data_IF_351253774275
#
_entry.id   IF_351253774275
#
_cell.length_a   1.000
_cell.length_b   1.000
_cell.length_c   1.000
_cell.angle_alpha   90.00
_cell.angle_beta   90.00
_cell.angle_gamma   90.00
#
_symmetry.space_group_name_H-M   'P 1'
#
loop_
_entity.id
_entity.type
_entity.pdbx_description
1 polymer ?
#
# COMPACT_ATOMS: atom_id res chain seq x y z
N UNK A 1 25.80 -15.25 -20.74
CA UNK A 1 26.01 -14.87 -19.48
C UNK A 1 24.94 -14.87 -18.83
N UNK A 2 23.70 -15.89 -18.27
CA UNK A 2 22.60 -15.50 -17.99
C UNK A 2 22.31 -15.14 -16.71
N UNK A 3 22.01 -13.46 -16.73
CA UNK A 3 21.86 -13.15 -15.14
C UNK A 3 20.66 -13.66 -14.36
N UNK A 4 20.92 -14.99 -13.59
CA UNK A 4 20.01 -15.20 -12.61
C UNK A 4 19.32 -14.26 -12.11
N UNK A 5 17.61 -14.38 -12.83
CA UNK A 5 16.96 -13.78 -12.10
C UNK A 5 16.66 -13.82 -10.97
N UNK A 6 17.33 -12.76 -9.60
CA UNK A 6 16.65 -13.14 -8.11
C UNK A 6 15.34 -13.54 -8.24
N UNK A 7 15.64 -15.23 -6.94
CA UNK A 7 14.22 -15.84 -6.97
C UNK A 7 13.30 -14.54 -6.47
N UNK A 8 12.05 -14.68 -6.67
CA UNK A 8 10.94 -14.13 -6.34
C UNK A 8 10.66 -14.34 -4.83
N UNK A 9 10.24 -13.19 -3.88
CA UNK A 9 10.48 -13.27 -2.41
C UNK A 9 9.24 -14.21 -1.64
N UNK A 10 9.53 -15.14 -1.04
CA UNK A 10 8.76 -16.25 -0.92
C UNK A 10 7.75 -15.51 0.58
N UNK A 11 7.09 -15.26 0.08
CA UNK A 11 5.91 -14.49 1.07
C UNK A 11 4.91 -15.32 1.86
N UNK A 12 4.21 -16.59 0.96
CA UNK A 12 3.81 -17.60 1.95
C UNK A 12 4.74 -18.12 3.26
N UNK A 13 5.74 -18.66 2.81
CA UNK A 13 7.17 -18.94 3.90
C UNK A 13 7.36 -17.99 5.04
N UNK A 14 7.22 -16.82 4.35
CA UNK A 14 7.53 -15.50 5.39
C UNK A 14 6.37 -15.13 6.22
N UNK A 15 5.08 -15.10 5.38
CA UNK A 15 4.09 -15.06 6.52
C UNK A 15 4.14 -16.21 7.65
N UNK A 16 4.05 -17.34 7.46
CA UNK A 16 4.26 -18.61 8.04
C UNK A 16 4.97 -18.65 9.24
N UNK A 17 6.22 -18.42 8.72
CA UNK A 17 7.15 -17.93 10.12
C UNK A 17 7.22 -16.72 10.83
N UNK A 18 6.39 -15.86 10.58
CA UNK A 18 6.29 -14.75 11.52
C UNK A 18 5.13 -14.97 11.94
N UNK A 19 4.24 -15.72 11.77
CA UNK A 19 2.95 -16.19 12.51
C UNK A 19 3.15 -17.19 13.41
N UNK A 20 4.60 -18.05 13.27
CA UNK A 20 5.36 -18.70 13.97
C UNK A 20 5.99 -18.20 15.50
N UNK A 21 6.49 -17.18 15.21
CA UNK A 21 7.47 -16.44 16.16
C UNK A 21 6.84 -15.66 16.67
N UNK A 22 5.58 -14.95 16.06
CA UNK A 22 4.65 -13.94 16.83
C UNK A 22 4.39 -13.76 18.11
N UNK A 23 4.78 -12.97 19.00
CA UNK A 23 4.24 -12.65 20.85
C UNK A 23 2.94 -11.97 20.55
N UNK A 24 2.79 -10.85 19.96
CA UNK A 24 1.39 -10.01 19.90
C UNK A 24 0.43 -10.73 19.61
N UNK A 25 -0.65 -11.11 20.27
CA UNK A 25 -1.76 -12.27 19.70
C UNK A 25 -2.70 -11.66 18.82
N UNK A 26 -2.47 -10.16 18.21
CA UNK A 26 -3.09 -9.43 17.02
C UNK A 26 -1.99 -10.15 15.69
N UNK A 27 -1.13 -9.56 16.20
CA UNK A 27 -0.13 -10.10 14.87
C UNK A 27 -0.04 -11.67 14.36
N UNK A 28 -0.31 -12.25 15.67
CA UNK A 28 -0.28 -14.11 15.55
C UNK A 28 -1.87 -14.35 14.31
N UNK A 29 -2.43 -13.70 15.08
CA UNK A 29 -3.76 -13.81 14.30
C UNK A 29 -3.84 -13.16 12.81
N UNK A 30 -3.63 -11.82 12.56
CA UNK A 30 -3.24 -11.54 11.12
C UNK A 30 -2.60 -12.32 10.43
N UNK A 31 -0.98 -12.63 10.71
CA UNK A 31 -0.53 -13.52 9.84
C UNK A 31 -0.73 -14.91 9.41
N UNK A 32 -1.69 -15.50 10.86
CA UNK A 32 -2.46 -16.96 10.57
C UNK A 32 -3.36 -17.13 10.07
N UNK A 33 -4.12 -15.66 9.08
CA UNK A 33 -5.42 -15.60 8.13
C UNK A 33 -4.79 -15.53 6.83
N UNK A 34 -3.38 -15.39 6.87
CA UNK A 34 -2.80 -15.67 5.49
C UNK A 34 -2.58 -16.68 4.99
N UNK A 35 -3.64 -17.46 4.25
CA UNK A 35 -4.18 -18.37 2.75
C UNK A 35 -3.56 -18.07 1.63
N UNK A 36 -2.58 -17.09 1.26
CA UNK A 36 -3.10 -16.58 -0.34
C UNK A 36 -1.36 -17.56 -0.80
N UNK A 37 -1.67 -18.07 -1.66
CA UNK A 37 -0.50 -18.48 -2.74
C UNK A 37 -0.11 -17.76 -4.32
N UNK A 38 1.12 -17.71 -3.92
CA UNK A 38 1.34 -16.98 -5.47
C UNK A 38 1.08 -17.43 -6.73
N UNK A 39 0.66 -18.96 -6.65
CA UNK A 39 -0.25 -19.31 -7.99
C UNK A 39 -1.83 -18.97 -8.07
N UNK A 40 -2.36 -18.47 -7.13
CA UNK A 40 -3.41 -17.42 -7.14
C UNK A 40 -3.98 -17.03 -7.97
N UNK A 41 -4.74 -16.85 -9.16
CA UNK A 41 -5.62 -16.00 -9.74
C UNK A 41 -5.82 -15.03 -9.21
N UNK A 42 -5.57 -13.69 -9.90
CA UNK A 42 -5.67 -12.50 -9.60
C UNK A 42 -7.28 -12.04 -9.47
N UNK A 43 -8.20 -12.86 -9.98
CA UNK A 43 -9.70 -12.26 -9.61
C UNK A 43 -10.28 -13.03 -8.75
N UNK A 44 -9.71 -13.87 -7.96
CA UNK A 44 -10.04 -14.92 -7.04
C UNK A 44 -9.16 -14.15 -5.95
N UNK A 45 -8.67 -13.30 -5.85
CA UNK A 45 -8.03 -12.85 -4.92
C UNK A 45 -8.50 -11.18 -3.53
N UNK A 46 -9.09 -11.29 -2.89
CA UNK A 46 -9.55 -10.67 -2.05
C UNK A 46 -8.15 -9.45 -2.01
N UNK A 47 -8.56 -7.79 -2.57
CA UNK A 47 -7.67 -6.59 -2.66
C UNK A 47 -8.16 -5.46 -1.45
N UNK A 48 -7.27 -5.06 -1.49
CA UNK A 48 -7.72 -3.84 -0.43
C UNK A 48 -6.90 -2.59 -0.89
N UNK A 49 -7.38 -1.67 -0.99
CA UNK A 49 -6.51 -0.43 -1.62
C UNK A 49 -6.33 -0.01 0.43
N UNK A 50 -5.05 0.71 0.34
CA UNK A 50 -4.55 1.15 1.43
C UNK A 50 -3.44 2.29 0.90
N UNK A 51 -3.57 3.47 1.94
CA UNK A 51 -2.64 4.75 2.04
C UNK A 51 -2.89 5.56 3.43
N UNK A 52 -1.87 6.16 3.69
CA UNK A 52 -1.36 6.28 5.42
C UNK A 52 -1.74 8.22 4.68
N UNK A 53 -1.69 8.73 5.71
CA UNK A 53 -0.72 10.49 5.75
C UNK A 53 0.21 10.22 6.75
N UNK A 54 1.35 11.00 6.65
CA UNK A 54 2.33 10.95 8.06
C UNK A 54 2.83 12.40 8.27
N UNK A 55 3.70 12.63 9.32
CA UNK A 55 3.93 13.99 9.56
C UNK A 55 4.85 14.79 8.56
N UNK A 56 5.62 13.58 7.49
CA UNK A 56 6.70 13.71 6.84
C UNK A 56 7.39 12.05 6.05
N UNK A 57 8.36 12.28 5.38
CA UNK A 57 8.97 11.15 4.87
C UNK A 57 9.82 10.00 5.65
N UNK A 58 10.09 10.49 6.73
CA UNK A 58 11.00 9.74 6.53
C UNK A 58 10.64 8.62 8.42
N UNK A 59 10.35 7.72 8.46
CA UNK A 59 9.87 6.53 9.30
C UNK A 59 10.33 6.74 10.51
N UNK A 60 11.67 7.05 10.72
CA UNK A 60 12.37 6.92 11.98
C UNK A 60 12.06 8.47 12.65
N UNK A 61 11.78 9.37 12.07
CA UNK A 61 11.50 11.27 12.63
C UNK A 61 10.36 11.49 12.42
N UNK A 62 9.34 10.61 11.75
CA UNK A 62 7.79 11.12 11.49
C UNK A 62 7.29 10.29 11.59
N UNK A 63 5.98 10.24 11.84
CA UNK A 63 4.76 9.60 12.05
C UNK A 63 3.42 9.00 11.56
N UNK A 64 2.93 8.29 11.20
CA UNK A 64 1.18 8.16 10.28
C UNK A 64 0.68 9.15 11.42
N UNK A 65 -0.19 9.70 10.93
CA UNK A 65 -1.22 10.45 11.43
C UNK A 65 -3.11 10.31 10.85
N UNK A 66 -2.72 9.43 9.90
CA UNK A 66 -3.86 8.71 9.15
C UNK A 66 -3.75 7.32 8.64
N UNK A 67 -4.81 6.61 8.34
CA UNK A 67 -4.79 4.84 7.66
C UNK A 67 -6.40 5.24 7.05
N UNK A 68 -6.18 4.74 5.91
CA UNK A 68 -7.46 4.65 4.71
C UNK A 68 -7.71 3.30 4.34
N UNK A 69 -8.25 2.52 4.21
CA UNK A 69 -8.45 1.46 4.04
C UNK A 69 -9.82 1.22 3.19
N UNK A 70 -9.83 0.89 1.67
CA UNK A 70 -10.95 0.62 0.82
C UNK A 70 -11.06 -0.87 0.26
N UNK A 71 -11.97 -1.86 0.82
CA UNK A 71 -12.22 -3.12 -0.30
C UNK A 71 -12.31 -3.20 -1.55
N UNK A 72 -12.04 -3.77 -2.14
CA UNK A 72 -12.36 -4.49 -3.78
C UNK A 72 -11.82 -5.52 -4.40
N UNK A 73 -12.52 -5.56 -5.10
CA UNK A 73 -12.12 -6.52 -6.28
C UNK A 73 -11.85 -6.42 -7.96
N UNK A 74 -11.64 -7.05 -8.86
CA UNK A 74 -11.22 -6.19 -10.00
C UNK A 74 -12.58 -5.91 -10.61
N UNK A 75 -13.82 -5.83 -10.39
CA UNK A 75 -15.08 -5.62 -10.85
C UNK A 75 -16.14 -4.65 -10.05
N UNK A 76 -15.85 -4.55 -8.64
CA UNK A 76 -16.29 -3.57 -8.08
C UNK A 76 -15.33 -2.81 -6.64
N UNK A 77 -15.39 -1.71 -6.64
CA UNK A 77 -14.89 -1.22 -5.15
C UNK A 77 -15.89 -1.49 -4.38
N UNK A 78 -15.68 -1.53 -2.80
CA UNK A 78 -16.91 -1.79 -1.58
C UNK A 78 -16.94 -0.61 -1.16
N UNK A 79 -16.70 0.61 -0.98
CA UNK A 79 -16.74 2.00 -0.93
C UNK A 79 -17.39 2.03 0.88
N UNK A 80 -18.54 1.28 1.21
CA UNK A 80 -19.64 1.52 1.96
C UNK A 80 -18.57 0.53 3.05
N UNK A 81 -17.92 -0.53 2.73
CA UNK A 81 -17.09 -1.05 3.88
C UNK A 81 -15.43 -0.36 4.26
N UNK A 82 -15.43 0.62 3.84
CA UNK A 82 -14.36 1.54 3.80
C UNK A 82 -14.08 1.58 4.97
N UNK A 83 -12.77 1.80 6.03
CA UNK A 83 -12.33 2.01 7.27
C UNK A 83 -11.53 3.65 7.19
N UNK A 84 -11.34 4.35 8.14
CA UNK A 84 -10.76 5.81 8.67
C UNK A 84 -9.87 5.41 9.68
N UNK A 85 -8.90 5.42 10.41
CA UNK A 85 -8.15 6.08 11.77
C UNK A 85 -7.44 6.70 11.38
N UNK A 86 -7.76 8.31 12.64
CA UNK A 86 -7.28 9.10 12.77
C UNK A 86 -6.22 8.79 13.81
N UNK A 87 -4.71 8.99 13.92
CA UNK A 87 -3.77 8.01 15.04
C UNK A 87 -3.37 9.29 15.60
N UNK A 88 -2.71 9.07 17.14
CA UNK A 88 -2.33 10.16 17.71
C UNK A 88 -0.47 10.31 17.26
N UNK A 89 0.30 10.79 16.73
CA UNK A 89 1.56 10.44 15.80
C UNK A 89 2.34 11.00 17.41
N UNK A 90 3.24 10.09 17.51
CA UNK A 90 4.76 10.08 18.15
C UNK A 90 5.71 10.84 18.13
N UNK A 91 5.92 11.64 16.79
CA UNK A 91 6.62 13.03 16.58
C UNK A 91 5.48 14.06 16.17
N UNK A 92 6.37 15.61 16.59
CA UNK A 92 5.24 16.77 16.08
C UNK A 92 4.87 16.72 14.63
N UNK A 93 3.68 16.73 14.12
CA UNK A 93 3.15 17.69 13.27
C UNK A 93 4.11 18.34 12.58
N UNK A 94 4.47 18.88 11.41
CA UNK A 94 5.53 19.58 10.44
C UNK A 94 4.57 20.45 10.16
N UNK A 95 4.48 21.58 9.64
CA UNK A 95 3.67 22.68 9.17
C UNK A 95 3.29 22.54 7.42
N UNK A 96 4.25 21.82 7.09
CA UNK A 96 4.51 21.12 5.34
C UNK A 96 3.25 20.24 5.16
N UNK A 97 3.03 19.23 6.37
CA UNK A 97 2.33 17.92 6.25
C UNK A 97 1.07 18.62 6.14
N UNK A 98 0.27 19.41 7.69
CA UNK A 98 -0.38 20.03 7.25
C UNK A 98 -1.04 20.95 6.66
N UNK A 99 -0.27 21.64 5.84
CA UNK A 99 -0.90 22.08 4.32
C UNK A 99 -0.65 20.98 3.50
N UNK A 100 -0.34 20.13 3.46
CA UNK A 100 -1.09 18.54 2.55
C UNK A 100 -2.17 18.33 2.74
N UNK A 101 -2.35 17.27 3.93
CA UNK A 101 -3.45 16.39 4.23
C UNK A 101 -4.04 16.87 4.76
N UNK A 102 -4.37 18.71 5.57
CA UNK A 102 -5.35 19.36 5.99
C UNK A 102 -5.77 18.63 7.48
N UNK A 103 -5.27 17.80 7.59
CA UNK A 103 -5.31 17.43 9.35
C UNK A 103 -4.28 18.20 10.23
N UNK A 104 -5.06 18.54 11.58
CA UNK A 104 -4.43 19.61 12.52
C UNK A 104 -3.74 19.00 13.77
N UNK A 105 -3.37 19.53 14.60
CA UNK A 105 -3.18 19.19 15.34
C UNK A 105 -4.53 19.36 16.93
N UNK A 106 -5.99 19.83 16.25
CA UNK A 106 -7.01 20.11 17.03
C UNK A 106 -7.67 18.32 16.53
N UNK A 107 -7.57 18.28 15.20
CA UNK A 107 -8.25 16.87 15.08
C UNK A 107 -7.18 15.64 15.73
N UNK A 108 -6.17 15.99 16.13
CA UNK A 108 -5.14 14.97 16.13
C UNK A 108 -4.99 14.85 18.07
N UNK A 109 -5.98 15.47 18.32
CA UNK A 109 -5.88 16.02 19.85
C UNK A 109 -6.43 14.93 21.28
N UNK A 110 -7.31 14.08 20.55
CA UNK A 110 -8.34 13.36 21.10
C UNK A 110 -8.08 11.99 19.92
N UNK A 111 -7.18 11.77 19.21
CA UNK A 111 -7.04 10.73 18.22
C UNK A 111 -6.19 9.52 19.22
N UNK A 112 -7.07 8.14 18.83
CA UNK A 112 -6.15 7.09 19.84
C UNK A 112 -4.57 6.72 19.23
N UNK A 113 -3.48 6.01 20.43
CA UNK A 113 -2.41 5.69 20.01
C UNK A 113 -2.82 4.44 19.14
N UNK A 114 -1.91 4.64 17.99
CA UNK A 114 -2.07 2.97 16.90
C UNK A 114 -2.49 1.96 17.34
N UNK A 115 -1.67 1.93 19.03
CA UNK A 115 -1.91 0.68 19.50
C UNK A 115 -3.02 0.32 19.75
N UNK A 116 -4.42 1.28 19.91
CA UNK A 116 -5.55 0.78 20.70
C UNK A 116 -6.16 0.33 19.49
N UNK A 117 -6.24 1.55 18.11
CA UNK A 117 -6.50 0.72 16.75
C UNK A 117 -5.82 -0.56 15.94
N UNK A 118 -5.00 -1.29 16.42
CA UNK A 118 -3.96 -2.11 15.61
C UNK A 118 -5.10 -3.30 15.26
N UNK A 119 -5.72 -3.42 16.08
CA UNK A 119 -6.40 -4.88 16.03
C UNK A 119 -7.31 -4.80 14.72
N UNK A 120 -8.33 -3.59 14.87
CA UNK A 120 -9.07 -3.48 13.71
C UNK A 120 -8.53 -3.54 12.59
N UNK A 121 -7.26 -2.47 12.61
CA UNK A 121 -6.52 -1.72 11.46
C UNK A 121 -6.07 -3.69 10.87
N UNK A 122 -5.70 -4.67 10.93
CA UNK A 122 -4.79 -5.64 11.05
C UNK A 122 -6.19 -6.40 10.59
N UNK A 123 -7.40 -6.42 11.20
CA UNK A 123 -8.46 -7.11 10.82
C UNK A 123 -9.00 -6.89 9.64
N UNK A 124 -8.58 -5.59 8.95
CA UNK A 124 -8.80 -4.93 7.70
C UNK A 124 -8.42 -5.32 6.84
N UNK A 125 -7.09 -5.97 6.97
CA UNK A 125 -5.83 -6.15 6.34
C UNK A 125 -5.81 -8.03 5.79
N UNK A 126 -6.81 -8.35 6.64
CA UNK A 126 -6.18 -9.88 7.11
C UNK A 126 -6.60 -10.77 6.00
N UNK A 127 -5.91 -11.47 5.46
CA UNK A 127 -6.79 -12.11 3.99
C UNK A 127 -6.59 -11.42 2.91
N UNK A 128 -6.14 -10.13 3.00
CA UNK A 128 -6.22 -9.92 1.91
C UNK A 128 -5.09 -9.15 0.92
N UNK A 129 -4.67 -8.83 0.14
CA UNK A 129 -3.36 -8.12 -0.73
C UNK A 129 -3.71 -6.78 -0.56
N UNK A 130 -2.89 -6.16 0.12
CA UNK A 130 -3.25 -4.18 0.56
C UNK A 130 -2.43 -4.25 -1.30
N UNK A 131 -3.04 -3.43 -2.06
CA UNK A 131 -2.82 -2.09 -2.92
C UNK A 131 -2.55 -1.19 -2.64
N UNK A 132 -1.23 -0.57 -2.99
CA UNK A 132 -0.58 0.86 -2.00
C UNK A 132 -0.30 1.68 -3.75
N UNK A 133 0.02 2.68 -3.74
CA UNK A 133 0.78 3.49 -4.42
C UNK A 133 2.18 4.08 -4.21
N UNK A 134 3.53 3.40 -3.74
CA UNK A 134 4.30 3.70 -2.98
C UNK A 134 4.60 3.00 -2.09
N UNK A 135 4.86 1.81 -2.31
CA UNK A 135 5.40 0.99 -0.94
C UNK A 135 6.53 1.24 -0.37
N UNK A 136 7.44 2.20 -0.28
CA UNK A 136 8.69 2.72 0.07
C UNK A 136 7.85 3.87 1.59
N UNK A 137 6.53 4.48 1.43
CA UNK A 137 5.93 4.61 2.22
C UNK A 137 5.06 3.89 3.20
N UNK A 138 4.36 3.33 2.80
CA UNK A 138 3.05 2.40 3.71
C UNK A 138 4.29 1.30 4.37
N UNK A 139 5.03 0.57 3.88
CA UNK A 139 5.60 -0.44 4.56
C UNK A 139 6.60 0.28 5.89
N UNK A 140 7.60 0.94 5.18
CA UNK A 140 8.48 1.56 6.14
C UNK A 140 7.51 1.92 7.29
N UNK A 141 6.36 2.53 6.91
CA UNK A 141 6.00 4.06 8.59
C UNK A 141 5.29 3.12 9.08
N UNK A 142 4.48 2.04 8.49
CA UNK A 142 3.55 0.86 9.17
C UNK A 142 4.64 -0.06 10.06
N UNK A 143 5.35 -0.56 9.47
CA UNK A 143 6.59 -1.52 10.50
C UNK A 143 7.40 -0.60 11.80
N UNK A 144 7.44 0.41 10.96
CA UNK A 144 8.40 1.42 12.09
C UNK A 144 7.43 1.79 13.24
N UNK A 145 5.76 2.15 13.03
CA UNK A 145 5.03 2.40 14.06
C UNK A 145 4.47 1.22 15.07
N UNK A 146 4.59 -0.25 14.36
CA UNK A 146 4.27 -1.71 15.12
C UNK A 146 5.44 -1.69 16.04
N UNK A 147 6.75 -1.93 15.06
CA UNK A 147 7.84 -2.19 15.64
C UNK A 147 8.32 -1.15 16.94
N UNK A 148 7.67 -0.26 17.10
CA UNK A 148 7.65 0.84 18.36
C UNK A 148 6.82 0.10 19.25
N UNK A 149 5.89 0.10 18.92
CA UNK A 149 4.75 -0.48 20.33
C UNK A 149 5.06 -1.55 20.73
N UNK A 150 4.99 -2.37 19.71
CA UNK A 150 4.88 -3.72 20.31
C UNK A 150 6.26 -4.92 20.60
N UNK A 151 7.05 -3.76 20.16
CA UNK A 151 8.89 -4.60 20.07
C UNK A 151 8.84 -5.55 18.84
N UNK A 152 7.85 -5.51 17.69
CA UNK A 152 7.81 -7.00 17.14
C UNK A 152 7.41 -6.09 15.30
N UNK A 153 8.11 -6.68 14.12
CA UNK A 153 8.28 -6.33 13.17
C UNK A 153 7.10 -6.65 12.47
N UNK A 154 6.35 -5.83 11.65
CA UNK A 154 4.76 -5.87 10.73
C UNK A 154 5.16 -6.07 9.25
N UNK A 155 5.60 -7.00 8.80
CA UNK A 155 5.50 -7.28 6.83
C UNK A 155 4.53 -7.50 6.11
N UNK A 156 4.27 -7.19 5.50
CA UNK A 156 3.51 -8.43 4.34
C UNK A 156 3.74 -7.66 2.90
N UNK A 157 2.86 -8.67 2.02
CA UNK A 157 2.94 -8.32 0.49
C UNK A 157 2.23 -7.86 0.24
N UNK A 158 2.57 -6.46 -0.85
CA UNK A 158 1.54 -5.38 -1.30
C UNK A 158 1.68 -5.38 -3.31
N UNK A 159 0.92 -4.99 -3.61
CA UNK A 159 1.17 -5.10 -4.84
C UNK A 159 1.18 -3.07 -4.57
N UNK A 160 2.44 -2.91 -5.93
CA UNK A 160 2.58 -0.96 -5.59
C UNK A 160 2.36 -1.29 -7.12
N UNK A 161 1.32 0.03 -6.99
CA UNK A 161 0.36 0.69 -8.27
C UNK A 161 1.85 1.69 -9.28
N UNK A 162 2.55 2.25 -8.24
CA UNK A 162 3.54 3.43 -8.52
C UNK A 162 5.12 1.96 -9.43
N UNK A 163 4.61 1.08 -8.70
CA UNK A 163 5.93 -0.16 -9.65
C UNK A 163 5.04 -0.63 -10.88
N UNK A 164 3.87 -0.92 -10.73
CA UNK A 164 3.49 -1.00 -11.93
C UNK A 164 3.71 -0.64 -13.06
N UNK A 165 3.23 1.05 -13.07
CA UNK A 165 3.42 2.05 -13.85
C UNK A 165 5.01 2.06 -14.24
N UNK A 166 6.36 1.79 -13.43
CA UNK A 166 7.61 1.95 -13.94
C UNK A 166 8.07 0.80 -14.49
N UNK A 167 7.13 0.07 -14.49
CA UNK A 167 7.84 -1.44 -15.21
C UNK A 167 7.22 -0.90 -16.56
N UNK A 168 5.80 -0.08 -17.18
CA UNK A 168 5.45 -0.35 -18.25
C UNK A 168 6.21 1.22 -18.77
N UNK A 169 6.19 2.31 -18.08
CA UNK A 169 6.45 3.38 -18.23
C UNK A 169 8.26 4.09 -18.71
N UNK A 170 9.04 3.72 -17.30
CA UNK A 170 10.15 3.77 -17.11
C UNK A 170 11.52 2.44 -17.40
N UNK A 171 10.62 1.29 -17.28
CA UNK A 171 11.99 0.17 -17.39
C UNK A 171 11.57 -1.05 -18.43
N UNK A 172 10.75 -0.19 -19.41
CA UNK A 172 10.56 -0.60 -20.82
C UNK A 172 11.50 -0.78 -21.81
N UNK A 173 12.05 -1.55 -22.82
CA UNK A 173 13.07 -0.99 -23.70
C UNK A 173 12.55 0.22 -24.51
N UNK A 174 11.18 0.41 -25.22
CA UNK A 174 10.74 1.84 -25.48
C UNK A 174 11.17 2.73 -24.87
N UNK A 175 10.78 3.26 -23.65
CA UNK A 175 11.01 4.12 -22.53
C UNK A 175 12.44 4.42 -22.10
N UNK A 176 13.00 2.72 -22.24
CA UNK A 176 14.49 3.26 -21.88
C UNK A 176 15.28 3.93 -23.11
N UNK A 177 14.64 3.42 -24.50
CA UNK A 177 15.39 4.21 -25.64
C UNK A 177 15.23 5.57 -25.83
N UNK A 178 14.16 5.90 -25.46
CA UNK A 178 13.33 7.46 -25.53
C UNK A 178 14.32 8.16 -24.51
N UNK A 179 14.23 7.58 -23.16
CA UNK A 179 15.39 8.20 -22.41
C UNK A 179 17.17 8.54 -22.91
N UNK A 180 17.54 7.40 -23.25
CA UNK A 180 18.59 7.66 -24.10
C UNK A 180 18.81 8.67 -25.09
N UNK A 181 17.95 9.24 -25.59
CA UNK A 181 17.56 10.31 -26.63
C UNK A 181 16.99 11.54 -25.95
N UNK A 182 17.29 11.78 -24.63
CA UNK A 182 17.33 12.51 -24.19
C UNK A 182 15.37 12.81 -23.70
N UNK A 183 14.79 12.49 -23.60
CA UNK A 183 13.45 12.19 -23.12
C UNK A 183 13.00 12.50 -21.72
N UNK A 184 12.18 12.92 -21.33
CA UNK A 184 12.25 12.92 -19.97
C UNK A 184 10.86 12.12 -19.73
N UNK A 185 11.59 11.36 -18.59
CA UNK A 185 10.38 10.24 -18.17
C UNK A 185 8.94 10.66 -17.84
N UNK A 186 8.47 9.58 -17.71
CA UNK A 186 6.82 9.48 -17.71
C UNK A 186 6.57 9.40 -16.49
N UNK A 187 5.80 10.92 -15.53
CA UNK A 187 5.34 10.91 -14.27
C UNK A 187 4.41 10.06 -14.02
N UNK A 188 4.86 8.80 -13.11
CA UNK A 188 4.20 8.00 -12.73
C UNK A 188 4.03 7.67 -11.14
N UNK A 189 3.24 9.58 -10.93
CA UNK A 189 2.33 9.83 -9.44
C UNK A 189 0.86 9.10 -9.55
N UNK A 190 0.35 9.07 -8.57
CA UNK A 190 -1.09 8.67 -8.56
C UNK A 190 -2.27 9.27 -9.61
N UNK A 191 -1.96 10.81 -9.45
CA UNK A 191 -2.61 11.46 -10.31
C UNK A 191 -2.50 11.11 -11.53
N UNK A 192 -1.29 11.52 -12.29
CA UNK A 192 -0.61 11.42 -13.26
C UNK A 192 -1.27 10.03 -13.95
N UNK A 193 -0.71 8.73 -13.28
CA UNK A 193 -1.27 7.64 -13.43
C UNK A 193 -3.19 7.55 -14.15
N UNK A 194 -3.57 8.12 -12.38
CA UNK A 194 -5.09 8.04 -13.29
C UNK A 194 -5.54 8.65 -14.57
N UNK A 195 -5.24 9.54 -14.66
CA UNK A 195 -5.40 10.49 -15.79
C UNK A 195 -4.68 9.57 -17.12
N UNK A 196 -4.03 8.94 -17.32
CA UNK A 196 -3.33 8.00 -18.38
C UNK A 196 -4.68 6.80 -18.62
N UNK A 197 -5.36 6.45 -17.55
CA UNK A 197 -6.55 5.87 -17.89
C UNK A 197 -7.90 6.30 -17.36
N UNK A 198 -7.45 7.45 -17.97
CA UNK A 198 -9.59 8.00 -18.53
C UNK A 198 -10.08 8.29 -17.02
N UNK A 199 -9.34 8.09 -15.90
CA UNK A 199 -9.97 8.45 -14.06
C UNK A 199 -10.38 9.34 -13.85
N UNK A 200 -11.62 9.76 -13.59
CA UNK A 200 -11.46 10.91 -13.21
C UNK A 200 -10.94 11.65 -12.05
N UNK A 201 -10.76 13.15 -12.13
CA UNK A 201 -9.60 13.88 -11.15
C UNK A 201 -10.75 13.54 -9.66
N UNK A 202 -9.83 13.54 -8.71
CA UNK A 202 -9.85 13.78 -7.04
C UNK A 202 -9.25 14.68 -6.53
N UNK A 203 -9.64 14.99 -4.94
CA UNK A 203 -8.78 15.72 -4.00
C UNK A 203 -7.82 14.62 -3.62
N UNK A 204 -6.68 14.97 -3.85
CA UNK A 204 -5.24 14.11 -2.97
C UNK A 204 -5.21 14.04 -1.56
N UNK A 205 -4.42 13.59 -1.04
CA UNK A 205 -3.84 14.10 0.73
C UNK A 205 -5.27 13.65 1.66
N UNK A 206 -6.03 12.45 1.10
CA UNK A 206 -6.91 11.64 2.36
C UNK A 206 -6.44 10.92 2.25
N UNK A 207 -6.16 9.80 3.17
CA UNK A 207 -5.34 8.57 3.00
C UNK A 207 -6.67 7.81 2.55
N UNK A 208 -8.12 7.86 2.78
CA UNK A 208 -9.52 7.01 2.16
C UNK A 208 -9.28 7.10 0.93
N UNK A 209 -9.27 8.52 0.14
CA UNK A 209 -9.23 8.94 -0.77
C UNK A 209 -8.43 8.64 -1.82
N UNK A 210 -7.44 8.58 -1.24
CA UNK A 210 -5.79 8.18 -2.20
C UNK A 210 -5.75 6.77 -1.72
N UNK A 211 -6.70 5.76 -0.65
CA UNK A 211 -6.34 4.75 -1.12
C UNK A 211 -8.05 3.74 -2.09
N UNK A 212 -8.98 5.10 -2.15
CA UNK A 212 -9.81 4.36 -3.26
C UNK A 212 -9.35 4.97 -4.70
N UNK A 213 -8.21 5.86 -4.97
CA UNK A 213 -8.09 6.61 -5.91
C UNK A 213 -7.08 5.22 -7.05
N UNK A 214 -6.43 5.04 -5.80
CA UNK A 214 -5.32 3.67 -5.91
C UNK A 214 -6.01 2.59 -6.56
N UNK A 215 -7.23 2.07 -5.93
CA UNK A 215 -8.05 0.74 -6.29
C UNK A 215 -8.47 0.77 -7.40
N UNK A 216 -9.20 2.16 -8.12
CA UNK A 216 -9.76 2.17 -9.34
C UNK A 216 -8.35 2.34 -10.36
N UNK A 217 -7.16 2.85 -9.99
CA UNK A 217 -6.10 2.79 -10.68
C UNK A 217 -5.80 1.31 -10.51
N UNK A 218 -6.18 0.60 -9.65
CA UNK A 218 -5.28 -1.08 -10.40
C UNK A 218 -6.36 -2.03 -10.82
N UNK A 219 -7.35 -1.45 -10.79
CA UNK A 219 -8.74 -2.00 -11.63
C UNK A 219 -8.16 -2.01 -13.34
N UNK A 220 -7.48 -0.30 -13.19
CA UNK A 220 -7.75 -0.07 -14.65
C UNK A 220 -6.25 -0.87 -14.92
N UNK A 221 -5.03 -0.74 -14.63
CA UNK A 221 -4.37 -1.15 -15.21
C UNK A 221 -4.19 -2.71 -15.42
N UNK A 222 -5.19 -3.46 -14.54
CA UNK A 222 -5.34 -4.72 -14.62
C UNK A 222 -6.26 -4.64 -16.08
N UNK A 223 -7.46 -4.09 -16.33
CA UNK A 223 -8.17 -4.29 -17.52
C UNK A 223 -7.26 -3.59 -19.01
N UNK A 224 -6.13 -2.94 -18.61
CA UNK A 224 -5.71 -2.29 -19.69
C UNK A 224 -4.33 -3.11 -20.11
N UNK A 225 -3.81 -3.79 -18.56
CA UNK A 225 -2.52 -4.53 -19.39
C UNK A 225 -1.92 -5.61 -18.91
N UNK A 226 -3.13 -6.27 -17.70
CA UNK A 226 -2.61 -7.34 -17.39
C UNK A 226 -4.04 -8.41 -17.35
N UNK A 227 -3.95 -9.67 -16.93
CA UNK A 227 -5.06 -10.79 -17.13
C UNK A 227 -5.36 -11.01 -15.61
N UNK A 228 -6.65 -11.14 -15.55
CA UNK A 228 -7.60 -11.56 -14.40
C UNK A 228 -7.36 -12.93 -14.18
N UNK A 229 -6.58 -13.59 -15.01
CA UNK A 229 -5.78 -14.78 -14.66
C UNK A 229 -4.55 -14.78 -14.32
N UNK A 230 -3.43 -13.71 -14.40
CA UNK A 230 -2.36 -13.66 -13.97
C UNK A 230 -2.65 -13.92 -12.53
N UNK A 231 -1.42 -15.12 -12.60
CA UNK A 231 -0.82 -15.23 -10.60
C UNK A 231 -0.60 -13.77 -9.60
N UNK A 232 -0.87 -14.04 -8.80
CA UNK A 232 -0.61 -13.22 -7.52
C UNK A 232 0.47 -12.76 -7.73
N UNK A 233 1.38 -13.76 -7.78
CA UNK A 233 2.92 -14.05 -7.20
C UNK A 233 4.03 -12.94 -8.57
N UNK A 234 3.21 -12.66 -9.39
CA UNK A 234 4.18 -11.76 -10.50
C UNK A 234 3.25 -10.45 -9.99
N UNK A 235 2.54 -10.23 -9.40
CA UNK A 235 2.39 -8.44 -8.76
C UNK A 235 3.21 -7.96 -7.62
N UNK A 236 2.71 -9.24 -6.68
CA UNK A 236 2.80 -8.68 -5.55
C UNK A 236 4.77 -8.53 -4.95
N UNK A 237 4.87 -7.38 -3.54
CA UNK A 237 6.32 -7.30 -3.31
C UNK A 237 6.80 -7.29 -2.54
#
# INVERSE_FOLDING_TARGET
MILSAAQPFDWPRFMAQRGAAAQDPRLKRFYDAWALEPGKRLADTPLVGLDIETTGLDPNRHSIVSIGVVPFDLERIFFSRRRHWLVRPRFPLQALSVTLHHITHSDLAEAPDLSEVLEEILESLAGCVPVVHYRNVERPFIESAVQFRLGESLQFPVIDTMALEARLYRQSLPARFKRWLGGRPVSIRLQESRARYGLPAYQPHHATLDALATAELFQAQVAARFSPEMPLGELWC
#
